data_IF_027469143893
#
_entry.id   IF_027469143893
#
_cell.length_a   1.000
_cell.length_b   1.000
_cell.length_c   1.000
_cell.angle_alpha   90.00
_cell.angle_beta   90.00
_cell.angle_gamma   90.00
#
_symmetry.space_group_name_H-M   'P 1'
#
loop_
_entity.id
_entity.type
_entity.pdbx_description
1 polymer ?
#
# COMPACT_ATOMS: atom_id res chain seq x y z
N UNK A 1 12.51 -22.49 8.11
CA UNK A 1 13.65 -21.50 7.71
C UNK A 1 14.67 -20.95 6.12
N UNK A 2 14.75 -19.93 6.43
CA UNK A 2 15.56 -19.74 4.50
C UNK A 2 16.53 -19.67 4.48
N UNK A 3 17.52 -19.55 3.72
CA UNK A 3 19.13 -20.11 3.23
C UNK A 3 19.55 -19.22 2.22
N UNK A 4 20.10 -18.50 2.43
CA UNK A 4 20.64 -17.36 1.72
C UNK A 4 22.34 -17.33 1.64
N UNK A 5 22.96 -17.07 0.44
CA UNK A 5 24.34 -16.73 0.26
C UNK A 5 24.56 -14.80 -0.28
N UNK A 6 25.65 -14.59 -0.31
CA UNK A 6 25.66 -13.12 -0.68
C UNK A 6 26.64 -13.57 -1.05
N UNK A 7 26.73 -13.78 -2.30
CA UNK A 7 27.66 -13.68 -3.78
C UNK A 7 27.95 -12.73 -4.38
N UNK A 8 29.24 -12.84 -5.19
CA UNK A 8 29.88 -11.58 -5.92
C UNK A 8 30.64 -12.46 -6.98
N UNK A 9 31.43 -11.50 -7.99
CA UNK A 9 32.18 -12.43 -8.83
C UNK A 9 33.51 -11.79 -8.18
N UNK A 10 34.86 -12.47 -8.29
CA UNK A 10 36.17 -11.85 -7.83
C UNK A 10 36.47 -10.49 -8.05
N UNK A 11 36.24 -9.92 -7.30
CA UNK A 11 37.07 -8.40 -7.35
C UNK A 11 35.62 -7.34 -7.97
N UNK A 12 34.73 -7.97 -7.41
CA UNK A 12 33.19 -6.80 -7.30
C UNK A 12 33.04 -6.26 -6.31
N UNK A 13 32.72 -5.07 -5.80
CA UNK A 13 32.56 -4.49 -4.59
C UNK A 13 31.17 -4.34 -4.04
N UNK A 14 30.23 -5.41 -4.79
CA UNK A 14 28.94 -5.48 -3.99
C UNK A 14 28.35 -6.81 -4.25
N UNK A 15 27.89 -7.34 -3.48
CA UNK A 15 26.97 -8.67 -3.53
C UNK A 15 25.63 -8.60 -4.11
N UNK A 16 25.30 -9.83 -4.54
CA UNK A 16 23.38 -10.36 -4.47
C UNK A 16 23.44 -10.91 -4.05
N UNK A 17 22.40 -11.17 -2.95
CA UNK A 17 21.88 -11.94 -2.43
C UNK A 17 20.77 -13.16 -2.82
N UNK A 18 21.49 -14.73 -2.89
CA UNK A 18 20.70 -15.69 -3.67
C UNK A 18 20.64 -17.00 -2.52
N UNK A 19 19.47 -17.64 -2.77
CA UNK A 19 18.65 -18.06 -2.47
C UNK A 19 19.70 -19.33 -2.30
N UNK A 20 20.00 -20.28 -1.23
CA UNK A 20 21.00 -21.07 -1.02
C UNK A 20 20.16 -22.65 -1.27
N UNK A 21 20.20 -23.00 -2.70
CA UNK A 21 19.73 -24.31 -3.55
C UNK A 21 21.02 -25.09 -4.19
N UNK A 22 20.92 -26.07 -4.94
CA UNK A 22 21.51 -26.94 -5.97
C UNK A 22 22.73 -26.28 -6.63
N UNK A 23 21.63 -25.06 -7.17
CA UNK A 23 22.01 -24.48 -8.66
C UNK A 23 22.13 -23.10 -8.16
N UNK A 24 22.77 -22.30 -6.77
CA UNK A 24 22.97 -21.16 -6.59
C UNK A 24 23.98 -20.36 -7.28
N UNK A 25 25.13 -21.15 -8.38
CA UNK A 25 25.97 -20.37 -8.93
C UNK A 25 24.87 -19.93 -10.15
N UNK A 26 23.91 -20.74 -10.72
CA UNK A 26 23.09 -20.31 -12.02
C UNK A 26 22.43 -19.43 -11.51
N UNK A 27 22.15 -19.51 -10.47
CA UNK A 27 21.15 -18.32 -9.87
C UNK A 27 21.43 -17.10 -9.62
N UNK A 28 23.06 -16.96 -9.02
CA UNK A 28 23.85 -15.40 -9.26
C UNK A 28 23.91 -15.37 -10.54
N UNK A 29 24.07 -15.82 -11.50
CA UNK A 29 24.17 -15.26 -12.81
C UNK A 29 22.89 -14.86 -13.16
N UNK A 30 21.67 -15.57 -13.01
CA UNK A 30 20.36 -15.16 -13.32
C UNK A 30 19.95 -13.55 -12.77
N UNK A 31 20.38 -13.75 -11.61
CA UNK A 31 20.03 -12.92 -10.91
C UNK A 31 20.78 -11.14 -10.67
N UNK A 32 22.46 -11.59 -11.12
CA UNK A 32 23.21 -10.61 -11.64
C UNK A 32 22.55 -9.73 -13.14
N UNK A 33 22.38 -10.80 -14.01
CA UNK A 33 21.76 -10.40 -15.22
C UNK A 33 20.86 -9.71 -15.19
N UNK A 34 19.50 -9.84 -14.12
CA UNK A 34 18.43 -9.32 -14.02
C UNK A 34 18.63 -7.90 -13.00
N UNK A 35 19.66 -7.75 -12.45
CA UNK A 35 20.01 -6.40 -11.38
C UNK A 35 20.82 -5.98 -12.71
N UNK A 36 21.80 -5.83 -13.51
CA UNK A 36 22.66 -5.34 -14.18
C UNK A 36 22.42 -5.08 -15.43
N UNK A 37 21.76 -6.24 -16.25
CA UNK A 37 21.95 -6.66 -17.63
C UNK A 37 22.89 -7.34 -18.63
N UNK A 38 23.10 -8.05 -17.46
CA UNK A 38 24.44 -9.10 -17.92
C UNK A 38 24.87 -9.92 -16.96
N UNK A 39 25.67 -11.09 -17.11
CA UNK A 39 26.98 -12.11 -16.30
C UNK A 39 27.59 -12.69 -17.04
N UNK A 40 29.02 -12.62 -16.50
CA UNK A 40 30.18 -13.21 -16.70
C UNK A 40 30.29 -14.63 -15.96
N UNK A 41 29.43 -15.70 -16.72
CA UNK A 41 29.45 -17.42 -16.61
C UNK A 41 31.36 -17.64 -16.72
N UNK A 42 32.48 -16.94 -16.77
CA UNK A 42 33.63 -17.29 -17.29
C UNK A 42 34.75 -16.65 -15.77
N UNK A 43 33.93 -15.58 -15.18
CA UNK A 43 34.51 -14.91 -13.83
C UNK A 43 34.17 -15.95 -12.43
N UNK A 44 35.34 -16.19 -11.86
CA UNK A 44 34.91 -16.77 -10.48
C UNK A 44 33.95 -15.63 -9.70
N UNK A 45 33.24 -17.13 -9.02
CA UNK A 45 32.39 -16.03 -8.22
C UNK A 45 32.62 -16.72 -6.93
N UNK A 46 32.68 -15.96 -5.75
CA UNK A 46 32.92 -15.66 -4.00
C UNK A 46 31.55 -15.68 -3.43
N UNK A 47 31.50 -16.40 -2.55
CA UNK A 47 30.79 -16.54 -1.40
C UNK A 47 31.16 -15.95 0.03
N UNK A 48 30.54 -14.47 0.24
CA UNK A 48 30.75 -13.73 0.95
C UNK A 48 30.48 -13.54 2.34
N UNK A 49 29.39 -14.18 2.74
CA UNK A 49 28.97 -14.76 3.53
C UNK A 49 27.35 -15.84 3.72
N UNK A 50 27.30 -16.24 4.43
CA UNK A 50 26.09 -17.72 4.87
C UNK A 50 25.10 -16.63 5.34
N UNK A 51 23.56 -16.55 5.18
CA UNK A 51 22.50 -16.00 5.91
C UNK A 51 21.67 -16.88 6.07
N UNK A 52 20.97 -17.22 7.86
CA UNK A 52 19.74 -17.85 7.84
C UNK A 52 18.88 -16.71 8.42
N UNK A 53 17.78 -17.00 7.93
CA UNK A 53 15.91 -16.38 8.18
C UNK A 53 15.55 -17.30 9.03
N UNK A 54 15.25 -17.05 10.20
CA UNK A 54 14.01 -17.93 10.41
C UNK A 54 12.67 -17.22 11.10
N UNK A 55 11.90 -17.44 10.66
CA UNK A 55 10.47 -16.95 10.62
C UNK A 55 9.83 -17.92 11.52
N UNK A 56 9.16 -17.07 12.81
CA UNK A 56 8.06 -17.85 13.49
C UNK A 56 7.07 -17.35 12.96
N UNK A 57 5.62 -18.45 13.79
CA UNK A 57 4.16 -17.96 13.14
C UNK A 57 3.92 -16.94 14.24
N UNK A 58 3.76 -15.44 14.35
CA UNK A 58 2.91 -15.04 15.57
C UNK A 58 1.19 -15.28 14.73
N UNK A 59 0.64 -15.12 15.92
CA UNK A 59 -0.80 -14.87 16.03
C UNK A 59 -0.95 -13.69 15.11
N UNK A 60 -1.27 -13.67 14.19
CA UNK A 60 -1.46 -12.72 13.14
C UNK A 60 -3.07 -11.65 13.35
N UNK A 61 -3.20 -10.33 14.09
CA UNK A 61 -4.32 -9.73 13.85
C UNK A 61 -5.19 -9.74 12.73
N UNK A 62 -6.38 -9.89 13.53
CA UNK A 62 -8.14 -10.13 12.54
C UNK A 62 -8.33 -8.48 12.24
N UNK A 63 -8.37 -8.69 11.37
CA UNK A 63 -9.38 -7.54 10.60
C UNK A 63 -10.52 -7.71 10.57
N UNK A 64 -11.41 -6.79 11.30
CA UNK A 64 -12.77 -7.24 11.33
C UNK A 64 -13.77 -6.71 10.48
N UNK A 65 -14.66 -7.48 9.49
CA UNK A 65 -15.66 -6.44 8.66
C UNK A 65 -16.53 -5.43 9.25
N UNK A 66 -16.81 -4.12 8.96
CA UNK A 66 -17.44 -3.28 9.64
C UNK A 66 -18.87 -3.48 8.80
N UNK A 67 -19.86 -2.94 9.83
CA UNK A 67 -21.01 -3.59 9.56
C UNK A 67 -21.77 -2.65 8.19
N UNK A 68 -22.42 -3.86 7.40
CA UNK A 68 -22.49 -3.28 6.20
C UNK A 68 -24.06 -2.39 5.64
N UNK A 69 -23.89 -1.27 5.24
CA UNK A 69 -25.30 -0.38 5.07
C UNK A 69 -25.03 -0.70 3.44
N UNK A 70 -26.33 0.62 2.78
CA UNK A 70 -26.38 0.81 1.67
C UNK A 70 -25.14 1.95 0.63
N UNK A 71 -25.80 2.18 -0.39
CA UNK A 71 -24.74 3.20 -1.11
C UNK A 71 -24.80 4.67 -0.34
N UNK A 72 -25.51 5.04 0.06
CA UNK A 72 -26.33 6.13 1.03
C UNK A 72 -25.65 5.96 2.45
N UNK A 73 -25.20 7.10 3.27
CA UNK A 73 -24.63 6.96 4.14
C UNK A 73 -25.80 7.63 4.78
N UNK A 74 -25.88 7.01 6.49
CA UNK A 74 -27.17 7.48 7.18
C UNK A 74 -26.86 8.50 7.44
N UNK A 75 -28.44 9.11 7.86
CA UNK A 75 -28.20 10.37 7.90
C UNK A 75 -27.40 10.94 9.33
N UNK A 76 -27.44 10.19 10.38
CA UNK A 76 -26.34 10.65 11.73
C UNK A 76 -25.11 10.64 11.08
N UNK A 77 -24.27 9.69 10.32
CA UNK A 77 -23.15 10.39 9.61
C UNK A 77 -22.76 11.92 8.82
N UNK A 78 -24.31 12.50 8.36
CA UNK A 78 -24.09 13.96 7.87
C UNK A 78 -23.92 15.04 8.93
N UNK A 79 -22.99 16.03 9.30
CA UNK A 79 -22.86 16.52 9.83
C UNK A 79 -23.79 18.16 9.98
N UNK A 80 -23.58 18.18 8.21
CA UNK A 80 -23.74 19.88 7.68
C UNK A 80 -23.10 20.01 6.62
N UNK A 81 -22.94 21.03 6.06
CA UNK A 81 -22.35 21.56 5.34
C UNK A 81 -21.71 22.63 5.61
N UNK A 82 -20.57 23.04 4.82
CA UNK A 82 -19.72 24.41 4.88
C UNK A 82 -19.46 25.07 3.42
N UNK A 83 -19.17 26.39 3.40
CA UNK A 83 -18.65 26.84 1.78
C UNK A 83 -16.90 26.63 2.49
N UNK A 84 -16.23 26.23 1.27
CA UNK A 84 -15.20 25.80 1.50
C UNK A 84 -14.59 26.15 0.11
N UNK A 85 -13.34 26.44 0.01
CA UNK A 85 -12.42 26.73 -1.34
C UNK A 85 -11.69 25.47 -1.70
N UNK A 86 -11.88 25.92 -3.04
CA UNK A 86 -10.98 24.71 -3.78
C UNK A 86 -10.30 25.00 -5.08
N UNK A 87 -9.22 25.15 -5.32
CA UNK A 87 -8.70 25.94 -6.11
C UNK A 87 -9.42 27.62 -6.73
N UNK A 88 -9.34 28.11 -5.43
CA UNK A 88 -10.09 29.75 -5.69
C UNK A 88 -11.70 29.97 -6.12
N UNK A 89 -12.35 28.78 -5.94
CA UNK A 89 -13.22 28.74 -6.37
C UNK A 89 -14.57 27.72 -4.62
N UNK A 90 -15.60 28.88 -4.74
CA UNK A 90 -16.20 27.83 -3.21
C UNK A 90 -17.26 26.79 -3.46
N UNK A 91 -17.11 26.06 -2.66
CA UNK A 91 -17.95 24.84 -3.19
C UNK A 91 -18.98 24.52 -2.05
N UNK A 92 -19.78 24.46 -1.84
CA UNK A 92 -20.76 24.00 -1.04
C UNK A 92 -20.23 22.54 -0.36
N UNK A 93 -19.79 21.97 0.93
CA UNK A 93 -18.95 20.79 1.08
C UNK A 93 -19.50 20.49 2.17
N UNK A 94 -20.22 18.87 1.82
CA UNK A 94 -20.69 17.87 3.23
C UNK A 94 -19.53 17.63 3.86
N UNK A 95 -20.12 17.77 5.01
CA UNK A 95 -19.38 17.74 6.36
C UNK A 95 -19.77 15.88 7.15
N UNK A 96 -18.93 14.83 7.13
CA UNK A 96 -19.52 13.93 7.36
C UNK A 96 -18.85 13.16 8.75
N UNK A 97 -19.75 12.85 9.74
CA UNK A 97 -19.00 12.21 11.10
C UNK A 97 -17.88 10.45 10.16
N UNK A 98 -16.69 10.27 9.89
CA UNK A 98 -16.49 9.15 9.29
C UNK A 98 -16.43 7.96 10.45
N UNK A 99 -16.43 7.78 11.56
CA UNK A 99 -17.41 7.12 12.35
C UNK A 99 -18.82 6.04 12.02
N UNK A 100 -19.42 6.86 11.88
CA UNK A 100 -21.12 6.98 11.48
C UNK A 100 -20.88 6.43 10.22
N UNK A 101 -20.16 5.91 9.49
CA UNK A 101 -20.24 5.33 8.02
C UNK A 101 -20.03 4.12 7.85
N UNK A 102 -20.42 3.38 7.04
CA UNK A 102 -21.11 1.86 6.82
C UNK A 102 -20.34 1.31 5.43
N UNK A 103 -19.37 0.20 5.45
CA UNK A 103 -19.57 -0.74 4.31
C UNK A 103 -20.41 -0.59 3.00
N UNK A 104 -19.42 0.25 2.07
CA UNK A 104 -20.72 0.00 0.87
C UNK A 104 -21.40 1.84 0.82
N UNK A 105 -21.42 2.66 1.74
CA UNK A 105 -21.06 3.84 1.78
C UNK A 105 -20.05 4.54 0.61
N UNK A 106 -20.86 5.73 0.01
CA UNK A 106 -20.32 6.27 -1.39
C UNK A 106 -20.77 7.73 -1.09
N UNK A 107 -19.44 8.59 -1.22
CA UNK A 107 -19.52 9.95 -0.41
C UNK A 107 -18.78 10.94 -1.79
N UNK A 108 -20.28 11.69 -2.69
CA UNK A 108 -19.35 12.35 -3.77
C UNK A 108 -18.54 13.63 -3.03
N UNK A 109 -17.62 14.10 -3.67
CA UNK A 109 -17.20 15.30 -3.50
C UNK A 109 -17.59 16.75 -3.95
N UNK A 110 -17.63 17.65 -3.47
CA UNK A 110 -16.84 18.15 -2.07
C UNK A 110 -17.19 17.81 -1.03
N UNK A 111 -16.12 17.39 -0.81
CA UNK A 111 -16.61 16.59 1.16
C UNK A 111 -15.36 16.77 2.13
N UNK A 112 -15.62 16.53 3.62
CA UNK A 112 -15.01 16.40 4.47
C UNK A 112 -15.39 15.72 5.19
N UNK A 113 -14.38 14.69 5.31
CA UNK A 113 -15.13 13.24 6.56
C UNK A 113 -14.41 13.56 7.59
N UNK A 114 -14.82 13.90 8.86
CA UNK A 114 -14.09 14.06 10.49
C UNK A 114 -13.73 12.96 11.01
N UNK A 115 -12.57 12.60 11.29
CA UNK A 115 -12.02 11.68 12.08
C UNK A 115 -11.24 12.49 13.41
N UNK A 116 -11.47 11.43 14.46
CA UNK A 116 -10.87 12.11 15.81
C UNK A 116 -9.07 12.24 15.48
N UNK A 117 -9.08 11.39 14.95
CA UNK A 117 -7.09 11.63 14.73
C UNK A 117 -6.90 12.39 13.71
N UNK A 118 -7.90 12.30 12.29
CA UNK A 118 -7.77 12.87 10.96
C UNK A 118 -8.40 14.08 10.43
N UNK A 119 -8.62 14.38 9.62
CA UNK A 119 -9.58 14.82 8.25
C UNK A 119 -9.18 14.59 6.98
N UNK A 120 -10.38 13.89 6.66
CA UNK A 120 -10.10 13.62 5.42
C UNK A 120 -10.57 14.45 4.21
N UNK A 121 -9.86 15.27 3.32
CA UNK A 121 -10.83 16.44 2.13
C UNK A 121 -10.91 15.44 0.83
N UNK A 122 -12.34 15.32 0.52
CA UNK A 122 -12.80 15.09 -1.29
C UNK A 122 -12.78 16.04 -1.36
N UNK A 123 -11.45 16.58 -2.61
CA UNK A 123 -12.30 17.47 -3.60
C UNK A 123 -13.34 17.60 -4.41
N UNK A 124 -14.28 18.52 -5.19
CA UNK A 124 -15.00 18.60 -5.99
C UNK A 124 -14.78 17.50 -7.35
N UNK A 125 -15.70 16.60 -7.75
CA UNK A 125 -15.61 15.55 -8.84
C UNK A 125 -14.98 14.70 -8.22
N UNK A 126 -14.61 14.54 -7.03
CA UNK A 126 -13.83 13.20 -6.46
C UNK A 126 -15.13 12.38 -5.90
N UNK A 127 -14.49 10.78 -5.12
CA UNK A 127 -15.61 10.04 -4.51
C UNK A 127 -14.50 8.75 -4.02
N UNK A 128 -15.44 8.87 -3.00
CA UNK A 128 -14.84 8.24 -2.13
C UNK A 128 -16.07 7.03 -1.44
N UNK A 129 -15.76 5.21 -1.68
CA UNK A 129 -16.51 3.76 -1.13
C UNK A 129 -15.67 4.24 -0.09
N UNK A 130 -16.47 2.96 0.99
CA UNK A 130 -15.97 2.72 2.50
C UNK A 130 -16.03 0.75 2.04
N UNK A 131 -14.81 0.40 1.91
CA UNK A 131 -15.00 -0.69 1.87
C UNK A 131 -15.06 -1.80 2.94
N UNK A 132 -15.24 -3.13 2.88
CA UNK A 132 -15.77 -3.99 3.77
C UNK A 132 -14.73 -3.76 5.16
N UNK A 133 -13.71 -3.92 5.27
CA UNK A 133 -13.21 -3.30 6.39
C UNK A 133 -12.85 -1.97 7.03
N UNK A 134 -13.50 -1.14 6.53
CA UNK A 134 -13.92 0.30 7.05
C UNK A 134 -12.48 1.27 6.03
N UNK A 135 -11.91 0.85 5.35
CA UNK A 135 -10.98 1.36 4.62
C UNK A 135 -12.03 2.80 3.45
N UNK A 136 -10.86 3.73 3.11
CA UNK A 136 -11.90 4.49 2.43
C UNK A 136 -10.84 4.84 0.71
N UNK A 137 -11.41 3.78 0.00
CA UNK A 137 -10.73 3.73 -1.37
C UNK A 137 -11.70 5.15 -1.85
N UNK A 138 -10.45 5.70 -2.49
CA UNK A 138 -10.79 7.50 -3.35
C UNK A 138 -10.82 7.16 -4.70
N UNK A 139 -11.39 7.41 -5.52
CA UNK A 139 -11.31 7.62 -6.86
C UNK A 139 -10.88 9.35 -7.12
N UNK A 140 -10.10 9.85 -7.69
CA UNK A 140 -9.87 11.25 -8.06
C UNK A 140 -9.98 11.74 -9.15
N UNK A 141 -10.18 10.78 -10.22
CA UNK A 141 -9.64 10.90 -11.56
C UNK A 141 -10.85 11.93 -12.42
N UNK A 142 -11.81 12.24 -11.61
CA UNK A 142 -12.45 13.18 -11.76
C UNK A 142 -11.82 14.78 -11.26
N UNK A 143 -11.41 14.63 -10.50
CA UNK A 143 -10.86 16.40 -9.57
C UNK A 143 -9.33 16.87 -10.26
N UNK A 144 -9.46 18.05 -10.47
CA UNK A 144 -8.30 18.78 -10.68
C UNK A 144 -6.83 18.31 -9.82
#
# INVERSE_FOLDING_TARGET
IEKYLDMRYQGQSYEILVPYKEDFVDEFHKLHEQNYGYCNKNKPVEVVNIRLRARGMPEKPVFEKIQKGTKRPESKAYLGSQDVVFDGETYRTGLYDRKELKSGNVIEGAAILLEYSSTIVLPPHSKAEVDDYGNLVIDTEGGI
#
